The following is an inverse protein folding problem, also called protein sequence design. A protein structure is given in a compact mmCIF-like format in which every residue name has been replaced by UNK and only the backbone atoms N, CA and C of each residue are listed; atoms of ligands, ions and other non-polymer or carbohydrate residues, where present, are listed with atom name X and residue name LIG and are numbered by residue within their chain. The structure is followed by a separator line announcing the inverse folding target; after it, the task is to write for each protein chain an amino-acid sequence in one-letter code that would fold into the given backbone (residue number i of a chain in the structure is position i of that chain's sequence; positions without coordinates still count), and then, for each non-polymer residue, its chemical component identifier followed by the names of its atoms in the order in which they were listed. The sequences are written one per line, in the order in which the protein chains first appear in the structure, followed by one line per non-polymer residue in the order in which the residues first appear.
data_IF_550337436156
#
_entry.id   IF_550337436156
#
_cell.length_a   1.000
_cell.length_b   1.000
_cell.length_c   1.000
_cell.angle_alpha   90.00
_cell.angle_beta   90.00
_cell.angle_gamma   90.00
#
_symmetry.space_group_name_H-M   'P 1'
#
loop_
_entity.id
_entity.type
_entity.pdbx_description
1 polymer ?
#
# COMPACT_ATOMS: atom_id res chain seq x y z
N UNK A 1 22.39 -4.88 -4.11
CA UNK A 1 21.11 -5.12 -5.03
C UNK A 1 19.67 -3.67 -4.96
N UNK A 2 20.41 -2.81 -6.06
CA UNK A 2 19.12 -2.96 -6.83
C UNK A 2 19.70 -1.55 -7.81
N UNK A 3 20.64 -2.32 -9.05
CA UNK A 3 20.83 -0.81 -9.77
C UNK A 3 19.96 -0.98 -10.69
N UNK A 4 18.98 0.52 -10.50
CA UNK A 4 18.78 1.30 -10.86
C UNK A 4 19.56 2.23 -11.59
N UNK A 5 20.35 1.54 -12.75
CA UNK A 5 21.04 2.17 -13.69
C UNK A 5 20.71 3.69 -13.66
N UNK A 6 21.49 4.68 -14.05
CA UNK A 6 21.56 5.90 -14.35
C UNK A 6 20.42 6.06 -15.19
N UNK A 7 19.74 6.26 -15.23
CA UNK A 7 18.43 6.84 -16.60
C UNK A 7 18.55 7.76 -17.10
N UNK A 8 19.99 7.90 -17.99
CA UNK A 8 19.75 8.52 -19.57
C UNK A 8 18.40 8.85 -19.78
N UNK A 9 18.21 10.41 -19.63
CA UNK A 9 16.85 10.56 -19.51
C UNK A 9 16.47 10.73 -21.18
N UNK A 10 15.70 9.50 -21.32
CA UNK A 10 14.95 9.82 -23.07
C UNK A 10 13.88 10.66 -22.87
N UNK A 11 13.94 11.70 -23.32
CA UNK A 11 13.16 12.42 -23.57
C UNK A 11 11.69 12.29 -24.35
N UNK A 12 11.36 10.92 -24.57
CA UNK A 12 10.52 10.55 -25.47
C UNK A 12 10.29 8.78 -25.39
N UNK A 13 8.75 8.61 -24.86
CA UNK A 13 8.60 7.22 -24.71
C UNK A 13 7.79 6.80 -26.60
N UNK A 14 8.55 6.15 -26.96
CA UNK A 14 7.52 5.58 -27.90
C UNK A 14 7.49 4.18 -27.99
N UNK A 15 5.96 3.60 -27.49
CA UNK A 15 5.32 2.91 -28.03
C UNK A 15 4.56 2.15 -29.02
N UNK A 16 5.04 1.74 -29.63
CA UNK A 16 4.58 0.64 -30.53
C UNK A 16 3.74 -0.63 -30.61
N UNK A 17 2.89 -0.23 -29.94
CA UNK A 17 1.92 -1.25 -29.39
C UNK A 17 0.46 -1.21 -29.73
N UNK A 18 -0.66 -1.56 -30.24
CA UNK A 18 -1.95 -1.35 -31.04
C UNK A 18 -2.43 -1.05 -30.22
N UNK A 19 -2.42 -2.18 -29.04
CA UNK A 19 -3.30 -2.78 -27.55
C UNK A 19 -3.19 -1.14 -26.71
N UNK A 20 -2.11 -0.79 -26.66
CA UNK A 20 -1.57 0.19 -25.35
C UNK A 20 -2.74 1.76 -26.42
N UNK A 21 -2.23 1.60 -27.84
CA UNK A 21 -3.07 2.94 -28.28
C UNK A 21 -4.25 3.18 -27.93
N UNK A 22 -4.80 1.61 -28.10
CA UNK A 22 -6.51 1.76 -28.03
C UNK A 22 -7.04 1.79 -26.58
N UNK A 23 -6.27 1.35 -25.75
CA UNK A 23 -6.80 1.54 -24.03
C UNK A 23 -5.95 3.05 -23.89
N UNK A 24 -5.20 4.01 -24.40
CA UNK A 24 -4.76 4.85 -24.07
C UNK A 24 -6.15 5.89 -24.95
N UNK A 25 -6.39 5.81 -25.95
CA UNK A 25 -7.85 6.59 -26.87
C UNK A 25 -8.90 6.03 -26.40
N UNK A 26 -9.08 5.10 -25.54
CA UNK A 26 -10.52 5.27 -24.81
C UNK A 26 -10.32 5.63 -23.80
N UNK A 27 -9.27 5.73 -22.86
CA UNK A 27 -9.00 6.82 -21.63
C UNK A 27 -8.99 8.03 -22.16
N UNK A 28 -8.90 8.50 -22.72
CA UNK A 28 -8.70 9.61 -23.70
C UNK A 28 -9.90 10.40 -24.05
N UNK A 29 -10.94 9.72 -24.86
CA UNK A 29 -11.98 9.58 -24.95
C UNK A 29 -12.97 9.86 -23.48
N UNK A 30 -13.04 8.96 -22.63
CA UNK A 30 -13.68 8.87 -21.88
C UNK A 30 -13.65 10.04 -20.76
N UNK A 31 -12.19 10.41 -20.58
CA UNK A 31 -12.09 11.94 -19.70
C UNK A 31 -11.94 13.13 -20.55
N UNK A 32 -12.09 13.26 -21.78
CA UNK A 32 -11.58 14.51 -22.63
C UNK A 32 -10.49 14.71 -22.82
N UNK A 33 -9.44 14.12 -22.41
CA UNK A 33 -7.99 14.38 -22.27
C UNK A 33 -7.19 14.05 -24.03
N UNK A 34 -5.89 14.16 -24.14
CA UNK A 34 -5.15 14.26 -24.74
C UNK A 34 -4.32 12.58 -24.58
N UNK A 35 -4.12 11.85 -25.81
CA UNK A 35 -3.85 10.67 -25.51
C UNK A 35 -2.55 10.49 -24.65
N UNK A 36 -1.59 11.38 -24.64
CA UNK A 36 -0.35 11.60 -23.88
C UNK A 36 -0.65 11.70 -22.56
N UNK A 37 -1.82 12.58 -22.12
CA UNK A 37 -2.20 13.08 -20.85
C UNK A 37 -2.93 11.90 -20.31
N UNK A 38 -3.89 11.13 -20.99
CA UNK A 38 -4.15 9.92 -20.43
C UNK A 38 -3.26 8.83 -20.05
N UNK A 39 -2.00 9.20 -20.64
CA UNK A 39 -1.23 7.29 -20.34
C UNK A 39 -0.47 8.55 -18.98
N UNK A 40 -0.16 9.63 -19.30
CA UNK A 40 0.39 10.51 -18.35
C UNK A 40 -0.48 10.25 -17.06
N UNK A 41 -1.90 10.22 -16.76
CA UNK A 41 -2.62 10.47 -15.61
C UNK A 41 -2.89 8.94 -14.99
N UNK A 42 -2.80 7.74 -15.85
CA UNK A 42 -2.86 6.33 -15.63
C UNK A 42 -1.80 6.10 -14.94
N UNK A 43 -0.63 6.49 -15.80
CA UNK A 43 0.88 6.11 -15.10
C UNK A 43 0.65 6.55 -13.23
N UNK A 44 1.07 7.87 -13.30
CA UNK A 44 0.64 8.84 -12.34
C UNK A 44 -0.66 8.08 -11.14
N UNK A 45 -1.70 7.48 -11.21
CA UNK A 45 -2.37 7.06 -10.67
C UNK A 45 -1.81 5.90 -10.32
N UNK A 46 -1.45 4.65 -10.85
CA UNK A 46 -1.23 3.86 -10.49
C UNK A 46 0.60 3.74 -9.52
N UNK A 47 1.23 4.57 -10.16
CA UNK A 47 2.35 4.92 -9.10
C UNK A 47 2.16 5.06 -7.55
N UNK A 48 1.01 6.11 -7.44
CA UNK A 48 0.41 6.60 -6.64
C UNK A 48 0.02 5.76 -5.49
N UNK A 49 -1.23 4.64 -6.12
CA UNK A 49 -1.37 3.76 -5.81
C UNK A 49 -0.46 2.54 -4.87
N UNK A 50 0.31 2.36 -6.02
CA UNK A 50 1.24 1.28 -5.57
C UNK A 50 2.42 1.75 -4.60
N UNK A 51 2.24 3.20 -4.18
CA UNK A 51 3.31 3.88 -3.21
C UNK A 51 2.28 4.00 -1.59
N UNK A 52 0.95 4.00 -2.30
CA UNK A 52 -0.06 3.62 -1.18
C UNK A 52 0.16 2.76 -0.57
N UNK A 53 -0.01 1.34 -0.92
CA UNK A 53 -0.19 0.19 -0.45
C UNK A 53 1.60 -0.51 0.10
N UNK A 54 2.46 0.16 -0.38
CA UNK A 54 3.42 -0.39 -0.07
C UNK A 54 3.77 0.69 1.48
N UNK A 55 3.39 1.87 1.33
CA UNK A 55 3.25 2.91 2.61
C UNK A 55 2.21 1.53 3.79
N UNK A 56 1.44 1.23 3.81
CA UNK A 56 0.51 0.07 4.56
C UNK A 56 0.78 -0.77 5.01
N UNK A 57 1.84 -1.56 4.20
CA UNK A 57 2.27 -2.74 4.33
C UNK A 57 3.75 -2.67 5.16
N UNK A 58 4.38 -0.88 5.06
CA UNK A 58 5.18 -0.97 5.93
C UNK A 58 5.03 -0.66 7.39
N UNK A 59 3.50 -0.03 7.10
CA UNK A 59 3.00 0.64 8.51
C UNK A 59 2.77 -0.70 9.16
N UNK A 60 2.08 -1.93 8.78
CA UNK A 60 1.94 -3.36 9.02
C UNK A 60 2.68 -4.00 9.74
N UNK A 61 3.95 -4.17 9.06
CA UNK A 61 5.09 -4.81 9.40
C UNK A 61 5.93 -4.24 10.44
N UNK A 62 5.56 -2.97 10.92
CA UNK A 62 5.89 -1.99 12.00
C UNK A 62 5.37 -2.50 13.65
N UNK A 63 3.84 -2.42 12.99
CA UNK A 63 3.05 -2.16 14.17
C UNK A 63 3.33 -3.91 14.23
N UNK A 64 3.59 -4.96 13.51
CA UNK A 64 3.26 -6.40 14.50
C UNK A 64 5.02 -6.89 14.53
N UNK A 65 6.12 -6.08 14.40
CA UNK A 65 7.01 -5.88 14.41
C UNK A 65 7.19 -5.63 15.96
N UNK A 66 6.19 -4.56 16.49
CA UNK A 66 6.09 -4.18 18.14
C UNK A 66 5.52 -5.21 18.88
N UNK A 67 4.56 -5.65 18.10
CA UNK A 67 3.87 -7.08 18.38
C UNK A 67 4.11 -7.99 18.97
N UNK A 68 4.95 -8.59 17.98
CA UNK A 68 6.41 -9.73 18.44
C UNK A 68 7.25 -9.65 19.14
N UNK A 69 7.88 -7.89 19.06
CA UNK A 69 8.78 -7.94 20.67
C UNK A 69 7.98 -7.90 21.78
N UNK A 70 6.80 -7.59 22.04
CA UNK A 70 6.05 -7.24 23.30
C UNK A 70 5.29 -8.80 23.55
N UNK A 71 5.22 -9.62 22.50
CA UNK A 71 4.89 -11.06 22.82
C UNK A 71 5.82 -12.27 23.24
N UNK A 72 6.78 -11.61 23.00
CA UNK A 72 8.16 -12.25 23.92
C UNK A 72 8.49 -11.97 24.80
N UNK A 73 8.17 -10.67 24.94
CA UNK A 73 8.64 -10.04 26.64
C UNK A 73 7.62 -10.76 27.28
N UNK A 74 6.33 -10.24 27.24
CA UNK A 74 5.55 -10.88 28.21
C UNK A 74 4.91 -12.55 28.82
N UNK A 75 5.56 -12.84 28.34
CA UNK A 75 6.18 -14.52 28.72
C UNK A 75 3.99 -14.89 28.83
N UNK A 76 3.54 -16.27 28.72
CA UNK A 76 3.09 -16.84 29.06
C UNK A 76 1.72 -16.04 29.53
N UNK A 77 0.47 -16.61 29.03
CA UNK A 77 -0.60 -15.64 29.72
C UNK A 77 -1.47 -16.32 30.28
N UNK A 78 -1.36 -15.54 31.50
CA UNK A 78 -1.38 -16.61 33.13
C UNK A 78 -2.91 -16.55 33.01
N UNK A 79 -3.58 -15.66 33.05
CA UNK A 79 -5.34 -15.47 33.39
C UNK A 79 -6.10 -14.98 32.01
N UNK A 80 -7.80 -15.32 32.05
CA UNK A 80 -8.43 -14.91 31.31
C UNK A 80 -8.62 -13.42 30.21
N UNK A 81 -9.80 -13.67 29.52
CA UNK A 81 -9.89 -11.91 29.16
C UNK A 81 -10.70 -11.63 30.64
N UNK A 82 -11.77 -12.14 30.89
CA UNK A 82 -12.37 -11.96 31.98
C UNK A 82 -11.56 -11.32 33.02
N UNK A 83 -10.77 -12.65 33.59
CA UNK A 83 -9.96 -12.82 34.44
C UNK A 83 -8.93 -11.20 34.31
N UNK A 84 -8.70 -10.37 33.39
CA UNK A 84 -7.53 -9.14 32.74
C UNK A 84 -8.77 -7.84 32.80
N UNK A 85 -9.88 -7.89 32.88
CA UNK A 85 -10.67 -6.70 33.11
C UNK A 85 -10.60 -7.06 34.41
N UNK A 86 -10.21 -7.87 35.38
CA UNK A 86 -11.22 -7.57 36.85
C UNK A 86 -12.18 -6.90 37.61
N UNK A 87 -13.18 -6.90 36.78
CA UNK A 87 -14.27 -6.53 37.19
C UNK A 87 -15.56 -7.66 36.81
N UNK A 88 -16.62 -7.97 37.57
CA UNK A 88 -17.37 -8.70 37.37
C UNK A 88 -18.48 -8.06 36.51
N UNK A 89 -19.52 -8.82 35.93
CA UNK A 89 -20.97 -8.54 35.55
C UNK A 89 -21.38 -7.04 35.88
N UNK A 90 -21.53 -6.77 37.48
CA UNK A 90 -21.96 -5.66 38.26
C UNK A 90 -20.73 -4.47 38.01
N UNK A 91 -19.70 -4.86 37.78
CA UNK A 91 -19.02 -3.48 37.60
C UNK A 91 -18.01 -3.42 38.86
N UNK A 92 -17.98 -4.37 39.90
CA UNK A 92 -17.79 -4.72 41.11
C UNK A 92 -16.36 -5.46 40.83
N UNK A 93 -15.20 -5.03 41.41
CA UNK A 93 -13.72 -5.51 41.07
C UNK A 93 -13.62 -7.17 41.55
N UNK A 94 -12.98 -8.00 40.84
CA UNK A 94 -13.01 -9.23 41.21
C UNK A 94 -11.65 -9.90 41.31
#
# INVERSE_FOLDING_TARGET
MNELGKIDRPRQLNLKDAETYELAAELAKLHGDTLSGAVKSALREKLSRDRRELTKQERFERIMAVARDYSRRAGPRTMTDEEAVGYDQNGLPT
#
